data_IF_546388135800
#
_entry.id   IF_546388135800
#
_cell.length_a   1.000
_cell.length_b   1.000
_cell.length_c   1.000
_cell.angle_alpha   90.00
_cell.angle_beta   90.00
_cell.angle_gamma   90.00
#
_symmetry.space_group_name_H-M   'P 1'
#
loop_
_entity.id
_entity.type
_entity.pdbx_description
1 polymer ?
#
# COMPACT_ATOMS: atom_id res chain seq x y z
N UNK A 1 1.31 -19.56 -16.16
CA UNK A 1 2.61 -19.20 -15.65
C UNK A 1 3.50 -18.20 -16.77
N UNK A 2 2.77 -18.01 -18.15
CA UNK A 2 3.11 -17.43 -18.92
C UNK A 2 2.44 -15.66 -19.06
N UNK A 3 1.59 -15.60 -18.68
CA UNK A 3 1.37 -14.13 -18.51
C UNK A 3 1.93 -13.65 -16.84
N UNK A 4 1.97 -14.30 -16.04
CA UNK A 4 2.87 -13.73 -14.61
C UNK A 4 4.26 -13.29 -14.94
N UNK A 5 4.88 -14.32 -15.92
CA UNK A 5 6.03 -13.87 -16.49
C UNK A 5 6.47 -12.61 -17.68
N UNK A 6 5.25 -12.60 -18.57
CA UNK A 6 4.98 -11.50 -19.74
C UNK A 6 4.86 -10.36 -18.52
N UNK A 7 4.27 -10.50 -17.49
CA UNK A 7 3.65 -9.35 -16.92
C UNK A 7 4.76 -8.49 -16.23
N UNK A 8 6.01 -9.58 -15.77
CA UNK A 8 6.63 -8.96 -14.95
C UNK A 8 7.90 -8.82 -15.73
N UNK A 9 8.08 -9.14 -17.09
CA UNK A 9 9.11 -8.68 -18.50
C UNK A 9 8.69 -7.03 -18.58
N UNK A 10 7.74 -7.20 -18.75
CA UNK A 10 6.55 -5.53 -19.01
C UNK A 10 7.53 -4.54 -17.82
N UNK A 11 7.51 -4.98 -16.83
CA UNK A 11 7.94 -4.09 -15.54
C UNK A 11 9.21 -3.88 -15.40
N UNK A 12 9.97 -4.75 -16.06
CA UNK A 12 11.36 -5.00 -15.82
C UNK A 12 11.86 -4.42 -17.16
N UNK A 13 11.51 -4.33 -18.40
CA UNK A 13 11.91 -3.55 -19.25
C UNK A 13 11.24 -1.83 -19.20
N UNK A 14 10.57 -1.18 -18.34
CA UNK A 14 10.26 -0.07 -17.98
C UNK A 14 11.17 0.38 -17.01
N UNK A 15 11.12 -0.27 -16.65
CA UNK A 15 12.81 -0.10 -15.64
C UNK A 15 14.00 0.24 -16.19
N UNK A 16 14.21 -0.49 -16.76
CA UNK A 16 15.48 -1.01 -17.87
C UNK A 16 15.26 0.48 -18.50
N UNK A 17 14.30 0.85 -19.39
CA UNK A 17 13.98 1.97 -20.17
C UNK A 17 14.50 3.38 -19.55
N UNK A 18 13.64 3.29 -17.66
CA UNK A 18 13.92 4.29 -17.22
C UNK A 18 15.77 4.79 -16.71
N UNK A 19 16.30 3.89 -16.17
CA UNK A 19 17.98 3.89 -16.11
C UNK A 19 18.18 4.45 -17.39
N UNK A 20 18.27 4.06 -18.36
CA UNK A 20 18.40 4.39 -19.79
C UNK A 20 18.30 6.18 -19.82
N UNK A 21 16.87 6.82 -19.66
CA UNK A 21 16.12 7.97 -19.71
C UNK A 21 17.29 8.94 -18.77
N UNK A 22 17.92 8.59 -16.90
CA UNK A 22 18.18 9.00 -16.65
C UNK A 22 19.98 9.49 -16.88
N UNK A 23 20.55 8.16 -17.29
CA UNK A 23 21.91 7.56 -17.19
C UNK A 23 22.25 8.39 -18.43
N UNK A 24 21.99 7.91 -19.83
CA UNK A 24 22.72 8.22 -20.95
C UNK A 24 22.22 9.17 -21.57
N UNK A 25 20.60 9.74 -21.52
CA UNK A 25 19.90 10.87 -22.35
C UNK A 25 19.89 12.21 -21.10
N UNK A 26 20.33 11.80 -19.78
CA UNK A 26 20.52 13.49 -18.97
C UNK A 26 18.75 13.42 -18.47
N UNK A 27 18.14 12.57 -18.10
CA UNK A 27 16.64 13.50 -18.67
C UNK A 27 16.48 13.49 -16.88
N UNK A 28 15.40 14.68 -16.88
CA UNK A 28 15.24 14.90 -15.35
C UNK A 28 14.35 13.73 -14.04
N UNK A 29 15.01 13.13 -13.13
CA UNK A 29 14.38 12.12 -12.78
C UNK A 29 12.63 11.79 -12.49
N UNK A 30 12.35 13.60 -11.90
CA UNK A 30 10.62 13.58 -12.36
C UNK A 30 10.19 13.73 -13.41
N UNK A 31 10.56 13.82 -14.58
CA UNK A 31 10.12 13.46 -15.91
C UNK A 31 9.91 12.06 -16.04
N UNK A 32 11.39 11.37 -15.62
CA UNK A 32 11.32 9.75 -16.03
C UNK A 32 10.94 9.17 -15.28
N UNK A 33 10.49 9.34 -14.02
CA UNK A 33 9.47 7.94 -13.24
C UNK A 33 8.14 7.92 -14.34
N UNK A 34 7.78 9.15 -15.13
CA UNK A 34 6.37 8.80 -15.83
C UNK A 34 6.04 7.75 -16.38
N UNK A 35 7.11 7.00 -16.48
CA UNK A 35 6.81 5.39 -17.32
C UNK A 35 7.25 4.40 -16.33
N UNK A 36 6.95 4.90 -15.02
CA UNK A 36 7.60 3.64 -13.92
C UNK A 36 5.66 3.05 -13.57
N UNK A 37 5.75 1.83 -13.33
CA UNK A 37 4.69 0.72 -13.36
C UNK A 37 4.06 1.76 -12.16
N UNK A 38 2.93 1.48 -11.81
CA UNK A 38 2.52 1.85 -10.29
C UNK A 38 2.43 1.01 -9.33
N UNK A 39 2.62 -0.59 -9.70
CA UNK A 39 3.39 -1.15 -8.15
C UNK A 39 4.18 -1.27 -8.08
N UNK A 40 5.12 -0.18 -8.42
CA UNK A 40 6.53 0.04 -7.54
C UNK A 40 6.45 0.26 -6.21
N UNK A 41 7.09 -0.11 -5.38
CA UNK A 41 7.10 0.17 -3.73
C UNK A 41 7.83 1.44 -3.09
N UNK A 42 6.92 2.10 -2.47
CA UNK A 42 7.20 3.35 -2.03
C UNK A 42 6.94 3.34 -0.37
N UNK A 43 7.77 4.03 0.53
CA UNK A 43 7.80 4.19 1.35
C UNK A 43 7.37 5.76 1.78
N UNK A 44 6.63 6.12 2.69
CA UNK A 44 6.28 7.31 3.71
C UNK A 44 5.96 7.36 4.72
N UNK A 45 6.07 8.35 5.58
CA UNK A 45 5.61 8.19 6.80
C UNK A 45 4.60 8.44 7.22
N UNK A 46 3.55 7.73 8.14
CA UNK A 46 1.92 8.33 8.19
C UNK A 46 1.99 8.66 9.58
N UNK A 47 1.23 9.79 10.23
CA UNK A 47 0.81 9.92 11.27
C UNK A 47 -0.56 10.02 11.36
N UNK A 48 -1.23 9.97 12.21
CA UNK A 48 -2.52 9.91 12.57
C UNK A 48 -3.19 10.07 13.72
N UNK A 49 -4.32 10.30 14.21
CA UNK A 49 -4.27 10.21 15.35
C UNK A 49 -5.89 9.03 15.61
N UNK A 50 -6.05 8.47 16.49
CA UNK A 50 -6.74 7.14 16.88
C UNK A 50 -7.92 6.71 16.10
N UNK A 51 -9.00 8.51 16.17
CA UNK A 51 -9.68 8.00 15.63
C UNK A 51 -10.04 8.29 14.45
N UNK A 52 -9.19 8.80 13.71
CA UNK A 52 -9.03 8.87 11.60
C UNK A 52 -8.17 7.81 11.79
N UNK A 53 -7.15 7.11 12.61
CA UNK A 53 -6.86 5.69 12.26
C UNK A 53 -7.88 4.39 12.16
N UNK A 54 -8.84 4.83 13.34
CA UNK A 54 -10.35 3.50 12.90
C UNK A 54 -11.19 3.54 12.09
N UNK A 55 -11.24 5.39 11.81
CA UNK A 55 -11.95 5.24 10.30
C UNK A 55 -11.39 4.70 9.28
N UNK A 56 -9.90 4.93 9.17
CA UNK A 56 -9.09 4.40 8.02
C UNK A 56 -8.79 2.57 8.55
N UNK A 57 -9.05 1.96 8.99
CA UNK A 57 -9.51 0.85 9.36
C UNK A 57 -10.59 -0.10 9.12
N UNK A 58 -11.65 0.75 9.41
CA UNK A 58 -13.03 0.56 9.29
C UNK A 58 -13.06 0.33 7.47
N UNK A 59 -12.72 1.45 6.70
CA UNK A 59 -12.82 1.55 5.59
C UNK A 59 -11.93 0.34 4.68
N UNK A 60 -10.68 0.12 5.25
CA UNK A 60 -9.34 -0.69 4.57
C UNK A 60 -9.54 -2.02 4.95
N UNK A 61 -10.24 -2.09 6.21
CA UNK A 61 -10.59 -3.64 6.60
C UNK A 61 -12.12 -4.53 5.90
N UNK A 62 -12.68 -3.49 4.95
CA UNK A 62 -13.80 -3.96 4.73
C UNK A 62 -13.31 -5.37 3.34
N UNK A 63 -14.42 -6.05 3.29
CA UNK A 63 -13.99 -7.64 1.78
C UNK A 63 -14.08 -6.52 0.30
N UNK A 64 -14.84 -5.41 -0.10
CA UNK A 64 -14.53 -4.92 -0.84
C UNK A 64 -13.58 -3.74 -0.88
N UNK A 65 -12.49 -3.68 -0.50
CA UNK A 65 -10.98 -2.60 -0.14
C UNK A 65 -10.25 -3.81 -1.65
N UNK A 66 -9.06 -3.35 -1.90
CA UNK A 66 -8.49 -3.95 -2.81
C UNK A 66 -7.79 -4.42 -1.70
N UNK A 67 -7.06 -5.75 -2.01
CA UNK A 67 -6.56 -7.00 -1.32
C UNK A 67 -5.04 -6.53 -0.69
N UNK A 68 -4.33 -5.78 -1.53
CA UNK A 68 -2.78 -5.03 -0.93
C UNK A 68 -3.19 -4.37 0.08
N UNK A 69 -4.27 -3.42 0.32
CA UNK A 69 -4.58 -2.74 1.05
C UNK A 69 -5.16 -2.88 2.38
N UNK A 70 -5.65 -3.86 2.59
CA UNK A 70 -6.43 -4.66 3.81
C UNK A 70 -4.82 -5.33 4.44
N UNK A 71 -4.09 -5.95 3.73
CA UNK A 71 -3.24 -6.63 4.25
C UNK A 71 -2.10 -5.31 4.92
N UNK A 72 -2.15 -4.30 4.95
CA UNK A 72 -1.30 -3.26 5.31
C UNK A 72 -2.58 -3.02 6.46
N UNK A 73 -3.63 -2.78 6.51
CA UNK A 73 -4.47 -2.77 7.36
C UNK A 73 -4.85 -3.55 8.50
N UNK A 74 -4.80 -4.68 8.46
CA UNK A 74 -4.66 -5.77 9.34
C UNK A 74 -2.93 -5.81 10.37
N UNK A 75 -1.99 -6.05 9.37
CA UNK A 75 -0.94 -5.29 10.23
C UNK A 75 -0.92 -3.97 11.16
N UNK A 76 -1.15 -2.74 10.46
CA UNK A 76 -1.58 -1.30 11.21
C UNK A 76 -2.28 -1.93 12.22
N UNK A 77 -3.89 -2.94 12.24
CA UNK A 77 -4.39 -3.36 13.40
C UNK A 77 -3.72 -3.85 14.68
N UNK A 78 -3.23 -4.81 13.95
CA UNK A 78 -2.02 -5.60 15.25
C UNK A 78 -1.23 -4.40 15.89
N UNK A 79 -0.08 -3.27 15.29
CA UNK A 79 0.19 -2.39 16.02
C UNK A 79 -0.05 -1.67 17.02
N UNK A 80 -1.49 -1.48 16.58
CA UNK A 80 -2.49 -0.46 17.11
C UNK A 80 -3.12 -1.09 18.49
N UNK A 81 -3.18 -2.28 18.88
CA UNK A 81 -3.82 -3.35 19.34
C UNK A 81 -2.76 -2.98 20.51
N UNK A 82 -0.83 -3.60 19.94
CA UNK A 82 -0.25 -3.38 20.79
C UNK A 82 -0.21 -2.00 21.48
N UNK A 83 -0.32 -0.88 21.03
CA UNK A 83 -0.13 0.47 21.56
C UNK A 83 -1.33 0.55 22.38
N UNK A 84 -2.61 0.43 22.07
CA UNK A 84 -3.69 0.94 22.75
C UNK A 84 -4.64 -0.19 22.94
N UNK A 85 -4.12 -1.22 23.44
CA UNK A 85 -5.26 -2.36 23.80
C UNK A 85 -6.65 -2.56 23.92
N UNK A 86 -7.04 -1.55 25.10
CA UNK A 86 -8.71 -1.12 25.28
C UNK A 86 -8.96 -0.32 24.17
N UNK A 87 -8.58 0.52 23.82
CA UNK A 87 -9.33 1.08 22.74
C UNK A 87 -9.26 0.18 21.39
N UNK A 88 -8.41 -0.51 21.04
CA UNK A 88 -8.51 -1.02 19.25
C UNK A 88 -9.11 -2.39 19.45
N UNK A 89 -8.76 -3.07 21.01
CA UNK A 89 -9.61 -4.66 20.45
C UNK A 89 -11.13 -4.97 21.14
N UNK A 90 -11.45 -3.55 21.93
CA UNK A 90 -13.00 -3.26 21.71
C UNK A 90 -13.85 -2.43 20.14
N UNK A 91 -12.73 -1.53 19.65
CA UNK A 91 -13.22 -1.44 18.36
C UNK A 91 -13.27 -2.76 17.07
N UNK A 92 -12.30 -3.05 17.41
CA UNK A 92 -12.50 -4.43 16.32
C UNK A 92 -14.15 -5.64 16.44
N UNK A 93 -13.78 -5.61 18.04
CA UNK A 93 -15.11 -6.74 18.51
C UNK A 93 -16.34 -5.71 18.12
N UNK A 94 -16.79 -4.42 17.98
CA UNK A 94 -18.14 -4.18 18.25
C UNK A 94 -18.30 -2.69 16.78
N UNK A 95 -17.14 -2.83 15.73
CA UNK A 95 -17.20 -2.39 15.06
C UNK A 95 -16.93 -2.75 14.20
N UNK A 96 -15.90 -3.51 13.46
CA UNK A 96 -15.18 -4.58 12.28
C UNK A 96 -16.06 -5.42 12.38
N UNK A 97 -16.10 -6.53 13.42
CA UNK A 97 -16.87 -7.92 13.50
C UNK A 97 -18.84 -7.65 13.43
N UNK A 98 -18.84 -6.32 13.85
CA UNK A 98 -20.28 -6.35 13.75
C UNK A 98 -20.78 -5.61 12.82
N UNK A 99 -19.80 -5.27 11.88
CA UNK A 99 -20.45 -4.05 10.63
C UNK A 99 -20.05 -4.68 9.14
N UNK A 100 -20.31 -6.06 8.92
CA UNK A 100 -19.88 -6.79 8.04
C UNK A 100 -20.86 -7.37 6.85
#
# INVERSE_FOLDING_TARGET
RDLLEAWNRQNEAAFDFYEELVGPHKMVKEQARSILPIGIYTNFYWTVNGSSLMNFLNLRLDKHAQYEIRLYAQAILELAKAAAPICFEEFEREVLKNGG
#
